data_IF_608879225440
#
_entry.id   IF_608879225440
#
_cell.length_a   1.000
_cell.length_b   1.000
_cell.length_c   1.000
_cell.angle_alpha   90.00
_cell.angle_beta   90.00
_cell.angle_gamma   90.00
#
_symmetry.space_group_name_H-M   'P 1'
#
loop_
_entity.id
_entity.type
_entity.pdbx_description
1 polymer ?
#
# COMPACT_ATOMS: atom_id res chain seq x y z
N UNK A 1 9.19 2.23 1.68
CA UNK A 1 8.19 3.42 1.12
C UNK A 1 7.99 3.62 -0.33
N UNK A 2 6.80 3.18 -0.65
CA UNK A 2 6.25 3.46 -1.86
C UNK A 2 5.13 4.65 -1.97
N UNK A 3 4.86 5.22 -3.75
CA UNK A 3 4.00 5.99 -4.11
C UNK A 3 3.51 5.50 -5.31
N UNK A 4 2.48 5.96 -5.16
CA UNK A 4 0.96 5.59 -6.14
C UNK A 4 -0.29 6.26 -5.76
N UNK A 5 -0.87 6.13 -6.90
CA UNK A 5 -2.81 7.10 -6.84
C UNK A 5 -3.47 5.43 -6.20
N UNK A 6 -3.31 5.73 -5.45
CA UNK A 6 -4.47 3.91 -4.96
C UNK A 6 -5.39 4.44 -4.45
N UNK A 7 -6.30 5.18 -4.88
CA UNK A 7 -7.82 5.77 -4.61
C UNK A 7 -8.02 5.97 -5.68
N UNK A 8 -7.89 5.93 -6.85
CA UNK A 8 -7.63 6.69 -8.07
C UNK A 8 -8.25 8.50 -8.10
N UNK A 9 -7.84 8.77 -7.67
CA UNK A 9 -8.21 10.31 -7.25
C UNK A 9 -7.44 11.45 -8.29
N UNK A 10 -6.17 10.91 -8.84
CA UNK A 10 -5.26 11.26 -9.41
C UNK A 10 -4.40 12.73 -8.20
N UNK A 11 -4.12 11.55 -7.43
CA UNK A 11 -2.94 12.26 -6.41
C UNK A 11 -2.39 11.03 -5.79
N UNK A 12 -0.71 11.40 -6.20
CA UNK A 12 0.10 10.54 -5.56
C UNK A 12 -0.13 10.45 -4.09
N UNK A 13 -0.59 8.54 -3.49
CA UNK A 13 -0.47 8.75 -2.24
C UNK A 13 0.76 7.85 -1.85
N UNK A 14 1.15 8.34 -0.61
CA UNK A 14 2.49 7.04 0.24
C UNK A 14 1.62 5.96 0.85
N UNK A 15 2.74 5.20 0.52
CA UNK A 15 2.46 3.39 0.65
C UNK A 15 3.53 3.07 2.09
N UNK A 16 3.59 3.38 3.43
CA UNK A 16 4.60 2.84 4.44
C UNK A 16 4.58 1.42 4.54
N UNK A 17 5.64 0.80 4.91
CA UNK A 17 5.37 -0.80 5.48
C UNK A 17 6.23 -0.37 7.17
N UNK A 18 5.14 -0.92 7.85
CA UNK A 18 5.36 -1.19 9.17
C UNK A 18 5.70 -2.54 9.88
N UNK A 19 7.05 -2.83 9.51
CA UNK A 19 7.28 -4.31 9.33
C UNK A 19 7.28 -5.14 11.36
N UNK A 20 7.78 -4.32 12.12
CA UNK A 20 7.10 -4.60 13.99
C UNK A 20 5.61 -4.48 14.13
N UNK A 21 4.70 -3.55 12.71
CA UNK A 21 3.28 -4.33 13.27
C UNK A 21 2.72 -4.72 12.38
N UNK A 22 3.44 -5.60 11.30
CA UNK A 22 2.74 -6.31 10.47
C UNK A 22 1.69 -6.17 9.59
N UNK A 23 2.15 -4.80 9.05
CA UNK A 23 1.41 -4.35 7.97
C UNK A 23 1.66 -2.98 7.19
N UNK A 24 0.91 -2.93 6.91
CA UNK A 24 1.10 -1.65 5.74
C UNK A 24 -0.07 -0.50 5.70
N UNK A 25 0.47 0.75 5.74
CA UNK A 25 -0.18 2.05 5.81
C UNK A 25 0.06 2.94 4.52
N UNK A 26 -1.02 3.57 4.60
CA UNK A 26 -1.25 4.05 3.45
C UNK A 26 -1.98 5.39 3.95
N UNK A 27 -1.27 6.50 3.19
CA UNK A 27 -1.53 7.87 3.47
C UNK A 27 -1.94 8.36 2.25
N UNK A 28 -3.46 9.14 2.44
CA UNK A 28 -4.08 9.60 1.09
C UNK A 28 -3.63 10.89 1.25
N UNK A 29 -3.08 11.86 -0.31
CA UNK A 29 -3.24 12.93 -0.53
C UNK A 29 -4.09 13.91 -0.32
N UNK A 30 -4.47 14.67 0.22
CA UNK A 30 -5.26 16.05 -0.05
C UNK A 30 -5.42 17.06 -1.01
N UNK A 31 -3.69 16.86 -1.45
CA UNK A 31 -4.06 18.05 -2.91
C UNK A 31 -3.06 19.08 -2.26
N UNK A 32 -3.45 19.60 -1.11
CA UNK A 32 -2.79 20.58 -0.56
C UNK A 32 -1.65 20.81 0.30
N UNK A 33 -0.40 19.17 0.00
CA UNK A 33 0.76 19.37 0.30
C UNK A 33 0.70 18.61 1.70
N UNK A 34 -0.46 17.86 2.22
CA UNK A 34 -0.90 17.49 3.57
C UNK A 34 -1.67 16.45 3.21
N UNK A 35 -1.54 15.09 3.93
CA UNK A 35 -2.23 13.74 3.93
C UNK A 35 -2.87 13.63 5.05
N UNK A 36 -3.93 12.82 4.63
CA UNK A 36 -4.80 12.30 5.89
C UNK A 36 -4.00 11.04 7.17
N UNK A 37 -4.99 11.05 7.87
CA UNK A 37 -4.62 10.01 9.16
C UNK A 37 -4.14 8.47 8.12
N UNK A 38 -3.12 7.50 8.80
CA UNK A 38 -2.79 6.93 7.97
C UNK A 38 -4.04 5.40 7.91
N UNK A 39 -4.28 5.13 6.77
CA UNK A 39 -5.21 3.56 6.75
C UNK A 39 -4.32 2.48 7.18
N UNK A 40 -4.42 1.42 7.78
CA UNK A 40 -3.22 0.47 7.47
C UNK A 40 -4.50 -1.00 7.19
N UNK A 41 -3.83 -1.86 7.05
CA UNK A 41 -4.21 -3.19 6.45
C UNK A 41 -3.13 -3.84 6.35
N UNK A 42 -3.31 -5.17 7.66
CA UNK A 42 -3.14 -6.15 7.87
C UNK A 42 -2.00 -7.07 6.59
N UNK A 43 -0.68 -7.30 7.07
CA UNK A 43 0.16 -8.05 6.15
C UNK A 43 0.25 -9.64 6.51
N UNK A 44 1.60 -10.29 6.09
CA UNK A 44 2.06 -11.35 6.56
C UNK A 44 3.19 -10.91 7.71
N UNK A 45 4.17 -11.94 8.52
CA UNK A 45 4.85 -11.41 9.44
C UNK A 45 6.23 -10.52 8.91
N UNK A 46 6.70 -9.46 9.29
CA UNK A 46 8.31 -9.11 9.09
C UNK A 46 7.83 -8.59 7.72
N UNK A 47 6.61 -7.88 7.23
CA UNK A 47 6.83 -7.27 5.96
C UNK A 47 8.09 -6.48 5.28
N UNK A 48 8.79 -6.39 4.05
CA UNK A 48 10.36 -5.64 4.07
C UNK A 48 10.26 -5.24 2.83
N UNK A 49 9.33 -5.27 2.05
CA UNK A 49 9.02 -4.27 0.83
C UNK A 49 7.75 -4.16 0.63
N UNK A 50 7.75 -2.87 -0.58
CA UNK A 50 6.15 -2.72 -0.82
C UNK A 50 6.62 -2.21 -2.39
N UNK A 51 5.27 -2.64 -3.45
CA UNK A 51 5.11 -2.26 -4.41
C UNK A 51 3.81 -2.00 -4.81
N UNK A 52 3.54 -1.08 -5.66
CA UNK A 52 1.84 -0.74 -6.22
C UNK A 52 2.06 -0.84 -7.74
N UNK A 53 1.05 -1.54 -8.43
CA UNK A 53 1.01 -1.85 -9.36
C UNK A 53 -0.17 -2.33 -9.98
N UNK A 54 -1.35 -2.16 -11.14
CA UNK A 54 -2.62 -2.40 -11.31
C UNK A 54 -1.76 -3.61 -11.28
N UNK A 55 -2.28 -5.35 -10.97
CA UNK A 55 -2.51 -6.78 -10.96
C UNK A 55 -3.21 -7.37 -11.82
N UNK A 56 -4.37 -6.93 -11.58
CA UNK A 56 -6.21 -6.89 -11.89
C UNK A 56 -6.00 -6.36 -13.52
N UNK A 57 -5.52 -5.11 -13.86
CA UNK A 57 -5.49 -4.79 -15.38
C UNK A 57 -7.19 -3.70 -15.11
N UNK A 58 -7.23 -3.27 -14.16
CA UNK A 58 -8.79 -2.67 -13.85
C UNK A 58 -8.33 -0.86 -13.85
N UNK A 59 -6.93 -0.51 -13.99
CA UNK A 59 -6.74 0.49 -14.22
C UNK A 59 -6.42 1.13 -12.43
N UNK A 60 -6.55 0.54 -11.56
CA UNK A 60 -6.18 0.70 -10.44
C UNK A 60 -5.08 0.45 -9.48
N UNK A 61 -4.23 1.06 -8.78
CA UNK A 61 -2.73 0.48 -8.36
C UNK A 61 -3.36 -0.50 -7.17
N UNK A 62 -2.75 -1.58 -7.31
CA UNK A 62 -3.30 -2.75 -6.30
C UNK A 62 -1.81 -2.61 -4.94
N UNK A 63 -1.59 -3.08 -4.27
CA UNK A 63 -0.34 -3.21 -2.96
C UNK A 63 -0.07 -4.42 -3.31
N UNK A 64 1.37 -5.03 -3.35
CA UNK A 64 2.26 -6.43 -3.21
C UNK A 64 3.07 -6.16 -2.02
N UNK A 65 3.18 -6.51 -1.33
CA UNK A 65 4.24 -6.71 0.14
C UNK A 65 5.08 -8.06 -0.26
N UNK A 66 6.01 -8.32 0.24
CA UNK A 66 7.12 -8.88 0.65
C UNK A 66 7.22 -9.55 2.06
N UNK A 67 6.57 -10.32 2.52
CA UNK A 67 6.47 -10.87 3.87
C UNK A 67 7.92 -11.98 4.73
N UNK A 68 9.08 -11.59 4.71
CA UNK A 68 10.03 -12.15 5.03
C UNK A 68 9.86 -12.97 5.74
N UNK A 69 9.31 -12.57 7.25
CA UNK A 69 8.85 -13.48 7.86
C UNK A 69 7.98 -14.69 7.96
N UNK A 70 7.08 -14.44 6.94
CA UNK A 70 6.04 -15.40 6.76
C UNK A 70 6.67 -15.98 5.08
N UNK A 71 7.91 -15.76 4.69
CA UNK A 71 7.78 -16.32 3.21
C UNK A 71 6.91 -16.33 2.66
N UNK A 72 6.33 -15.19 2.08
CA UNK A 72 5.16 -15.17 1.28
C UNK A 72 5.17 -13.71 0.76
N UNK A 73 4.41 -13.93 -0.13
CA UNK A 73 3.51 -12.20 -0.82
C UNK A 73 2.40 -12.12 -0.71
N UNK A 74 2.27 -10.89 -0.23
CA UNK A 74 0.51 -10.73 -0.23
C UNK A 74 0.04 -9.53 -1.22
N UNK A 75 -1.11 -9.45 -1.39
CA UNK A 75 -1.89 -8.82 -2.56
C UNK A 75 -3.28 -7.92 -1.77
N UNK A 76 -2.81 -6.65 -1.60
CA UNK A 76 -3.90 -6.18 -1.37
C UNK A 76 -4.74 -5.56 -2.35
N UNK A 77 -5.91 -6.40 -3.10
CA UNK A 77 -6.72 -5.72 -4.16
C UNK A 77 -7.70 -4.86 -3.98
N UNK A 78 -7.47 -3.60 -4.51
CA UNK A 78 -8.47 -2.62 -4.56
C UNK A 78 -9.11 -2.21 -5.82
N UNK A 79 -10.63 -2.54 -4.96
CA UNK A 79 -11.79 -3.49 -6.36
C UNK A 79 -12.62 -2.24 -6.19
N UNK A 80 -13.06 -0.89 -5.72
CA UNK A 80 -13.44 0.06 -6.21
C UNK A 80 -13.22 1.15 -7.09
#
# INVERSE_FOLDING_TARGET
>A
VTAADVNGDSKTDIIVVNSNSNNVGVLLNKGNGTFAAQATYSTGSSPACVVAADVKGNGKADIIVSNSGSNNVGVLLNYC
#
